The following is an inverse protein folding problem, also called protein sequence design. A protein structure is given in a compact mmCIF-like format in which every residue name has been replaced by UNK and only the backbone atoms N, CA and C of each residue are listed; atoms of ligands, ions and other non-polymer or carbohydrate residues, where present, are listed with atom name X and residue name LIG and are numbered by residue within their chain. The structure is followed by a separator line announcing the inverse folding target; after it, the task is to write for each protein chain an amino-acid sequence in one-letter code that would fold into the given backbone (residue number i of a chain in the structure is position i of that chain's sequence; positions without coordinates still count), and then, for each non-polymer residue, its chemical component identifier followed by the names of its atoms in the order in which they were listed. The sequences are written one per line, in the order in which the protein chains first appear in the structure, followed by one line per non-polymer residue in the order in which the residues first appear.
data_IF_618451189139
#
_entry.id   IF_618451189139
#
_cell.length_a   1.000
_cell.length_b   1.000
_cell.length_c   1.000
_cell.angle_alpha   90.00
_cell.angle_beta   90.00
_cell.angle_gamma   90.00
#
_symmetry.space_group_name_H-M   'P 1'
#
loop_
_entity.id
_entity.type
_entity.pdbx_description
1 polymer ?
#
# COMPACT_ATOMS: atom_id res chain seq x y z
N UNK A 1 26.85 17.56 11.70
CA UNK A 1 25.80 17.09 11.01
C UNK A 1 24.87 16.35 11.90
N UNK A 2 23.40 17.09 11.55
CA UNK A 2 22.57 16.57 12.51
C UNK A 2 22.22 14.92 12.73
N UNK A 3 22.49 14.26 13.91
CA UNK A 3 22.53 12.93 13.39
C UNK A 3 21.08 12.17 12.98
N UNK A 4 19.85 12.86 12.82
CA UNK A 4 18.60 13.12 12.56
C UNK A 4 18.29 12.68 11.48
N UNK A 5 18.81 13.41 10.12
CA UNK A 5 18.47 13.28 8.76
C UNK A 5 18.85 12.59 8.01
N UNK A 6 18.48 11.20 7.18
CA UNK A 6 19.08 10.85 6.52
C UNK A 6 20.00 11.61 5.12
N UNK A 7 20.49 11.07 4.57
CA UNK A 7 21.23 11.35 3.38
C UNK A 7 20.30 11.62 2.48
N UNK A 8 20.13 12.49 1.20
CA UNK A 8 19.86 13.01 -0.07
C UNK A 8 19.92 11.36 -0.38
N UNK A 9 18.71 10.72 -1.63
CA UNK A 9 19.26 9.49 -2.23
C UNK A 9 20.22 10.33 -3.65
N UNK A 10 20.57 11.27 -4.15
CA UNK A 10 21.49 11.38 -4.50
C UNK A 10 22.74 11.07 -4.06
N UNK A 11 22.89 11.34 -2.63
CA UNK A 11 24.17 10.92 -1.40
C UNK A 11 24.42 9.59 -1.62
N UNK A 12 23.64 8.37 -1.95
CA UNK A 12 23.56 6.96 -1.55
C UNK A 12 24.73 6.53 -2.36
N UNK A 13 25.83 5.76 -1.62
CA UNK A 13 27.28 5.40 -2.35
C UNK A 13 26.77 4.32 -2.95
N UNK A 14 27.35 4.15 -4.38
CA UNK A 14 27.23 3.75 -5.55
C UNK A 14 27.37 2.56 -5.65
N UNK A 15 27.90 1.83 -4.52
CA UNK A 15 28.17 0.27 -3.82
C UNK A 15 26.94 -0.20 -3.15
N UNK A 16 26.16 0.92 -2.26
CA UNK A 16 24.80 0.23 -2.06
C UNK A 16 23.83 0.21 -3.31
N UNK A 17 23.76 1.57 -4.13
CA UNK A 17 23.11 1.29 -5.03
C UNK A 17 22.71 0.21 -6.10
N UNK A 18 24.47 -0.44 -5.98
CA UNK A 18 24.69 -1.60 -7.52
C UNK A 18 24.24 -2.98 -6.68
N UNK A 19 24.46 -3.01 -5.00
CA UNK A 19 24.02 -3.94 -4.41
C UNK A 19 22.31 -4.51 -4.49
N UNK A 20 21.53 -3.43 -4.18
CA UNK A 20 20.23 -3.28 -4.63
C UNK A 20 19.32 -4.62 -5.52
N UNK A 21 18.59 -5.18 -5.17
CA UNK A 21 17.51 -5.73 -5.81
C UNK A 21 16.20 -5.49 -5.91
N UNK A 22 15.21 -5.20 -4.90
CA UNK A 22 14.79 -5.09 -4.67
C UNK A 22 14.19 -3.12 -4.05
N UNK A 23 13.05 -2.46 -4.62
CA UNK A 23 12.28 -1.49 -4.55
C UNK A 23 10.86 -1.65 -4.19
N UNK A 24 10.97 -1.50 -2.79
CA UNK A 24 9.21 -1.13 -2.48
C UNK A 24 9.16 0.42 -2.45
N UNK A 25 7.73 0.66 -2.80
CA UNK A 25 7.31 1.85 -2.82
C UNK A 25 6.28 2.58 -2.65
N UNK A 26 5.72 2.86 -2.23
CA UNK A 26 3.91 3.50 -2.06
C UNK A 26 3.84 4.07 -3.35
N UNK A 27 2.51 4.25 -3.57
CA UNK A 27 2.33 5.23 -4.59
C UNK A 27 1.47 6.37 -4.44
N UNK A 28 0.51 6.50 -3.71
CA UNK A 28 0.09 7.67 -3.53
C UNK A 28 1.04 8.94 -3.01
N UNK A 29 0.80 10.16 -3.46
CA UNK A 29 2.08 11.50 -2.65
C UNK A 29 3.11 10.09 -2.86
N UNK A 30 3.83 9.65 -3.56
CA UNK A 30 5.30 9.00 -3.10
C UNK A 30 5.53 8.34 -4.98
N UNK A 31 5.05 7.73 -5.88
CA UNK A 31 4.95 7.46 -7.04
C UNK A 31 3.92 8.64 -7.67
N UNK A 32 3.28 9.23 -7.77
CA UNK A 32 1.94 9.92 -8.00
C UNK A 32 2.24 11.17 -7.35
N UNK A 33 1.89 12.63 -7.74
CA UNK A 33 1.81 13.54 -6.99
C UNK A 33 0.44 14.26 -7.63
N UNK A 34 -0.95 15.30 -7.10
CA UNK A 34 -1.80 15.70 -7.05
C UNK A 34 -2.85 14.37 -7.90
N UNK A 35 -2.56 13.54 -7.12
CA UNK A 35 -3.31 12.21 -7.58
C UNK A 35 -3.02 11.50 -8.92
N UNK A 36 -2.34 12.21 -9.68
CA UNK A 36 -1.56 11.48 -11.06
C UNK A 36 -0.24 10.50 -10.81
N UNK A 37 -0.12 9.94 -12.12
CA UNK A 37 1.73 9.50 -12.17
C UNK A 37 1.81 10.11 -13.43
N UNK A 38 3.14 11.01 -12.97
CA UNK A 38 3.97 11.84 -14.16
C UNK A 38 4.51 10.70 -15.08
N UNK A 39 4.68 11.19 -16.05
CA UNK A 39 5.41 10.58 -16.85
C UNK A 39 6.79 10.03 -16.38
N UNK A 40 7.51 11.13 -15.50
CA UNK A 40 9.16 10.81 -14.91
C UNK A 40 8.92 9.86 -14.00
N UNK A 41 8.02 9.47 -13.26
CA UNK A 41 8.27 8.17 -12.06
C UNK A 41 7.68 7.33 -13.07
N UNK A 42 7.21 7.35 -14.32
CA UNK A 42 6.71 5.73 -14.51
C UNK A 42 7.96 5.31 -15.50
N UNK A 43 8.82 6.44 -16.97
CA UNK A 43 9.88 5.82 -16.89
C UNK A 43 10.54 5.62 -15.61
N UNK A 44 11.10 6.50 -14.40
CA UNK A 44 12.00 5.96 -13.65
C UNK A 44 11.75 4.46 -12.84
N UNK A 45 10.43 3.36 -13.17
CA UNK A 45 10.16 2.23 -13.14
C UNK A 45 10.45 1.45 -14.38
N UNK A 46 10.44 2.46 -15.46
CA UNK A 46 10.99 1.05 -16.63
C UNK A 46 12.38 1.15 -16.70
N UNK A 47 13.36 2.33 -16.10
CA UNK A 47 14.39 2.16 -15.73
C UNK A 47 15.00 1.30 -15.13
N UNK A 48 14.08 1.22 -14.09
CA UNK A 48 14.31 0.16 -12.70
C UNK A 48 14.53 -1.38 -13.14
N UNK A 49 13.35 -1.28 -14.03
CA UNK A 49 13.14 -2.69 -14.60
C UNK A 49 14.42 -2.98 -15.33
N UNK A 50 14.63 -2.08 -16.26
CA UNK A 50 15.61 -2.73 -17.08
C UNK A 50 17.18 -2.97 -16.56
N UNK A 51 16.87 -1.90 -15.22
CA UNK A 51 18.22 -2.64 -14.71
C UNK A 51 17.97 -3.52 -13.88
N UNK A 52 17.25 -4.44 -13.77
CA UNK A 52 16.93 -5.93 -13.05
C UNK A 52 16.60 -5.58 -11.70
N UNK A 53 16.23 -4.20 -11.27
CA UNK A 53 15.78 -3.83 -10.17
C UNK A 53 13.77 -4.34 -10.43
N UNK A 54 13.83 -4.99 -9.05
CA UNK A 54 12.31 -5.99 -8.82
C UNK A 54 11.39 -4.35 -8.13
N UNK A 55 10.85 -3.93 -8.88
CA UNK A 55 9.49 -2.63 -8.22
C UNK A 55 8.83 -3.87 -7.63
N UNK A 56 8.06 -3.41 -6.45
CA UNK A 56 7.55 -3.69 -5.84
C UNK A 56 6.17 -2.61 -5.20
N UNK A 57 5.32 -1.90 -5.60
CA UNK A 57 4.17 -1.18 -5.16
C UNK A 57 3.47 -1.74 -3.23
N UNK A 58 3.70 -0.71 -3.16
CA UNK A 58 2.94 -1.28 -1.52
C UNK A 58 2.04 -0.69 -1.22
N UNK A 59 0.62 -0.56 -1.60
CA UNK A 59 -0.38 0.82 -1.33
C UNK A 59 -1.76 0.43 -1.02
N UNK A 60 -2.27 1.37 -0.37
CA UNK A 60 -3.55 1.03 0.39
C UNK A 60 -4.57 1.02 -0.53
N UNK A 61 -4.04 0.88 -2.00
CA UNK A 61 -5.15 1.21 -3.30
C UNK A 61 -5.65 -0.35 -3.27
N UNK A 62 -6.91 -0.29 -4.12
CA UNK A 62 -7.64 -1.68 -4.00
C UNK A 62 -7.31 -2.74 -5.08
N UNK A 63 -7.35 -4.27 -4.68
CA UNK A 63 -7.44 -5.13 -5.61
C UNK A 63 -7.65 -4.95 -7.19
N UNK A 64 -8.72 -4.34 -7.34
CA UNK A 64 -9.09 -3.70 -8.92
C UNK A 64 -8.05 -2.96 -9.28
N UNK A 65 -7.39 -1.85 -9.03
CA UNK A 65 -5.74 -1.11 -9.43
C UNK A 65 -5.00 -2.42 -9.36
N UNK A 66 -4.44 -2.91 -8.03
CA UNK A 66 -3.41 -3.81 -8.18
C UNK A 66 -3.29 -4.71 -9.18
N UNK A 67 -4.69 -5.62 -9.85
CA UNK A 67 -4.51 -6.28 -11.03
C UNK A 67 -4.18 -5.43 -11.63
N UNK A 68 -4.43 -4.55 -12.52
CA UNK A 68 -4.12 -3.58 -13.52
C UNK A 68 -2.40 -3.11 -13.29
N UNK A 69 -2.12 -2.97 -11.71
CA UNK A 69 -1.27 -2.72 -12.02
C UNK A 69 0.27 -3.88 -12.39
N UNK A 70 -0.40 -4.74 -11.28
CA UNK A 70 0.67 -6.46 -11.59
C UNK A 70 0.68 -6.46 -13.30
N UNK A 71 -0.40 -6.26 -14.02
CA UNK A 71 -0.32 -6.74 -15.32
C UNK A 71 0.31 -5.63 -16.50
N UNK A 72 0.20 -4.00 -16.15
CA UNK A 72 0.46 -3.77 -16.86
C UNK A 72 1.80 -2.49 -16.90
N UNK A 73 1.88 -2.10 -15.43
CA UNK A 73 3.38 -1.60 -15.06
C UNK A 73 4.44 -2.65 -15.04
N UNK A 74 5.65 -1.93 -15.03
CA UNK A 74 6.83 -2.62 -15.20
C UNK A 74 7.85 -3.00 -13.77
N UNK A 75 6.65 -3.98 -13.02
CA UNK A 75 6.76 -4.39 -11.55
C UNK A 75 6.69 -5.79 -11.24
N UNK A 76 7.02 -6.62 -10.17
CA UNK A 76 7.22 -7.75 -10.41
C UNK A 76 6.20 -8.35 -9.24
N UNK A 77 5.33 -7.71 -8.93
CA UNK A 77 4.22 -7.84 -8.22
C UNK A 77 3.56 -6.60 -7.33
N UNK A 78 2.75 -6.22 -6.88
CA UNK A 78 2.22 -5.53 -5.49
C UNK A 78 1.49 -5.84 -4.76
N UNK A 79 1.71 -5.08 -3.57
CA UNK A 79 0.91 -5.35 -2.35
C UNK A 79 -0.08 -4.42 -1.81
N UNK A 80 -1.29 -4.48 -1.55
CA UNK A 80 -2.64 -3.97 -2.22
C UNK A 80 -3.32 -4.11 -0.44
N UNK A 81 -4.71 -2.77 -0.72
CA UNK A 81 -4.99 -2.81 0.63
C UNK A 81 -4.43 -2.98 2.38
N UNK A 82 -3.20 -2.65 1.92
CA UNK A 82 -2.31 -2.01 3.38
C UNK A 82 -1.81 -3.33 3.40
N UNK A 83 -1.64 -4.35 2.82
CA UNK A 83 -0.98 -6.19 3.27
C UNK A 83 -1.97 -7.02 3.13
N UNK A 84 -3.46 -6.13 3.02
CA UNK A 84 -4.14 -7.87 3.03
C UNK A 84 -3.80 -8.77 1.84
N UNK A 85 -2.96 -8.56 0.90
CA UNK A 85 -2.55 -9.05 -0.17
C UNK A 85 -1.57 -8.86 -0.93
N UNK A 86 -0.82 -9.74 -1.97
CA UNK A 86 0.04 -9.24 -2.64
C UNK A 86 -0.50 -9.82 -3.97
N UNK A 87 -0.32 -9.68 -5.21
CA UNK A 87 -0.63 -9.94 -6.90
C UNK A 87 0.51 -9.81 -7.39
N UNK A 88 1.13 -11.12 -8.08
CA UNK A 88 2.14 -10.82 -9.21
C UNK A 88 1.81 -11.39 -10.39
N UNK A 89 1.80 -10.73 -11.83
CA UNK A 89 1.50 -11.49 -12.79
C UNK A 89 2.76 -11.91 -13.68
N UNK A 90 3.08 -13.28 -13.68
CA UNK A 90 4.26 -13.90 -14.35
C UNK A 90 4.02 -14.20 -15.93
N UNK A 91 4.59 -13.08 -16.69
CA UNK A 91 4.30 -12.66 -18.34
C UNK A 91 4.80 -13.56 -19.17
N UNK A 92 5.34 -15.09 -18.65
CA UNK A 92 6.06 -15.87 -19.23
C UNK A 92 4.55 -16.93 -19.48
N UNK A 93 4.30 -17.05 -18.09
CA UNK A 93 3.15 -18.09 -17.77
C UNK A 93 1.83 -17.50 -18.01
N UNK A 94 1.31 -16.08 -18.20
CA UNK A 94 0.35 -15.54 -18.25
C UNK A 94 -0.44 -15.47 -17.56
N UNK A 95 0.05 -16.11 -16.07
CA UNK A 95 -0.79 -16.19 -15.19
C UNK A 95 -0.44 -15.28 -13.59
N UNK A 96 -1.52 -15.21 -13.20
CA UNK A 96 -1.62 -14.41 -11.94
C UNK A 96 -1.50 -14.43 -10.48
N UNK A 97 -0.58 -14.83 -9.89
CA UNK A 97 -0.72 -15.07 -8.46
C UNK A 97 -1.21 -14.08 -7.84
N UNK A 98 -2.59 -14.82 -6.63
CA UNK A 98 -2.73 -13.59 -5.65
C UNK A 98 -2.61 -14.53 -4.42
N UNK A 99 -1.91 -14.16 -3.52
CA UNK A 99 -1.99 -14.56 -2.51
C UNK A 99 -2.46 -13.57 -1.02
N UNK A 100 -3.52 -14.00 -0.57
CA UNK A 100 -3.97 -13.15 0.90
C UNK A 100 -3.37 -13.64 2.15
N UNK A 101 -3.44 -12.55 2.70
CA UNK A 101 -3.26 -12.78 4.47
C UNK A 101 -4.31 -13.42 5.06
N UNK A 102 -5.69 -13.14 5.21
CA UNK A 102 -6.89 -13.80 5.24
C UNK A 102 -7.49 -14.96 4.34
N UNK A 103 -8.02 -16.22 4.90
CA UNK A 103 -8.46 -17.11 4.13
C UNK A 103 -10.21 -16.24 3.19
N UNK A 104 -10.10 -16.25 2.26
CA UNK A 104 -11.34 -15.81 1.24
C UNK A 104 -12.59 -15.88 1.79
N UNK A 105 -12.96 -17.10 2.86
CA UNK A 105 -14.01 -17.08 3.60
C UNK A 105 -14.34 -15.97 5.25
N UNK A 106 -12.71 -16.15 5.64
CA UNK A 106 -12.83 -14.82 6.21
C UNK A 106 -13.11 -13.03 6.36
N UNK A 107 -12.52 -13.28 4.82
CA UNK A 107 -13.10 -11.77 4.10
C UNK A 107 -14.38 -11.71 3.28
N UNK A 108 -15.02 -12.70 3.44
CA UNK A 108 -16.50 -12.57 3.20
C UNK A 108 -17.31 -12.44 4.01
N UNK A 109 -16.49 -13.02 5.71
CA UNK A 109 -17.83 -12.93 6.39
C UNK A 109 -17.29 -11.24 7.29
N UNK A 110 -15.96 -10.63 6.92
CA UNK A 110 -15.93 -9.76 7.69
C UNK A 110 -16.16 -8.28 6.58
N UNK A 111 -16.96 -8.65 5.44
CA UNK A 111 -17.30 -7.27 4.28
C UNK A 111 -18.64 -6.97 5.22
N UNK A 112 -19.57 -7.46 5.77
CA UNK A 112 -21.24 -7.07 6.37
C UNK A 112 -20.92 -6.51 7.65
N UNK A 113 -19.55 -6.49 8.72
CA UNK A 113 -19.21 -5.92 9.76
C UNK A 113 -18.49 -4.61 9.27
N UNK A 114 -17.59 -5.03 8.45
CA UNK A 114 -17.51 -3.64 7.83
C UNK A 114 -18.08 -2.32 7.18
N UNK A 115 -19.35 -2.68 6.28
CA UNK A 115 -20.28 -2.23 5.69
C UNK A 115 -21.39 -1.39 7.16
N UNK A 116 -21.63 -2.04 8.33
CA UNK A 116 -21.82 -1.59 9.23
C UNK A 116 -21.25 -0.33 10.24
N UNK A 117 -19.99 -0.65 10.22
CA UNK A 117 -18.96 0.37 10.73
C UNK A 117 -18.84 1.70 9.71
N UNK A 118 -18.94 1.47 8.38
CA UNK A 118 -18.65 2.27 7.69
C UNK A 118 -20.14 3.34 7.86
N UNK A 119 -21.36 2.88 7.95
CA UNK A 119 -22.68 3.41 7.99
C UNK A 119 -22.73 4.17 9.46
N UNK A 120 -21.85 3.75 10.62
CA UNK A 120 -21.95 4.13 11.87
C UNK A 120 -20.83 5.64 11.18
N UNK A 121 -19.74 5.59 11.01
CA UNK A 121 -19.06 6.36 10.63
C UNK A 121 -19.85 7.51 9.63
N UNK A 122 -20.12 7.57 8.80
CA UNK A 122 -20.82 8.32 7.70
C UNK A 122 -21.95 8.94 8.62
N UNK A 123 -22.72 8.50 9.48
CA UNK A 123 -23.73 8.77 10.23
C UNK A 123 -23.28 9.96 11.36
N UNK A 124 -22.38 9.55 11.65
CA UNK A 124 -21.77 10.29 12.88
C UNK A 124 -20.32 11.65 12.55
N UNK A 125 -19.94 11.22 11.19
CA UNK A 125 -19.45 12.83 10.71
C UNK A 125 -19.34 12.70 9.49
N UNK A 126 -20.25 14.11 9.61
CA UNK A 126 -20.54 14.59 7.80
C UNK A 126 -19.44 15.23 7.44
N UNK A 127 -19.92 15.05 5.86
CA UNK A 127 -19.08 15.75 4.80
C UNK A 127 -18.38 14.16 4.73
N UNK A 128 -18.03 12.99 5.08
CA UNK A 128 -17.64 11.84 4.86
C UNK A 128 -18.50 11.41 3.62
N UNK A 129 -17.37 10.62 2.70
CA UNK A 129 -18.28 9.67 1.92
C UNK A 129 -17.76 7.80 2.04
N UNK A 130 -17.92 7.37 1.32
CA UNK A 130 -17.83 5.47 1.15
C UNK A 130 -16.55 6.22 -0.36
N UNK A 131 -15.75 6.22 -0.52
CA UNK A 131 -14.21 5.75 -1.08
C UNK A 131 -15.03 5.25 -2.83
N UNK A 132 -14.68 6.11 -3.55
CA UNK A 132 -15.40 5.83 -4.81
C UNK A 132 -14.71 4.33 -5.05
N UNK A 133 -13.81 3.41 -5.24
CA UNK A 133 -13.11 2.78 -5.23
C UNK A 133 -13.30 1.35 -4.58
N UNK A 134 -14.16 1.78 -3.71
CA UNK A 134 -15.17 0.48 -2.61
C UNK A 134 -15.37 -0.39 -3.52
N UNK A 135 -15.86 -0.67 -4.54
CA UNK A 135 -16.21 -1.64 -5.37
C UNK A 135 -15.44 -2.50 -6.11
N UNK A 136 -13.73 -1.75 -6.17
CA UNK A 136 -12.58 -3.02 -6.01
C UNK A 136 -12.06 -3.44 -5.21
N UNK A 137 -12.16 -3.11 -4.02
CA UNK A 137 -11.88 -3.68 -2.43
C UNK A 137 -12.35 -4.77 -2.61
N UNK A 138 -11.43 -5.86 -1.88
CA UNK A 138 -11.78 -7.21 -1.39
C UNK A 138 -11.68 -7.61 0.46
N UNK A 139 -10.70 -6.68 1.17
CA UNK A 139 -10.70 -7.40 2.29
C UNK A 139 -10.64 -5.71 2.72
N UNK A 140 -10.94 -4.58 2.97
CA UNK A 140 -10.97 -3.25 3.91
C UNK A 140 -12.20 -2.33 3.14
N UNK A 141 -12.07 -1.74 3.75
CA UNK A 141 -13.59 -0.70 3.77
C UNK A 141 -12.65 0.67 3.61
N UNK A 142 -12.66 1.55 3.10
CA UNK A 142 -12.26 3.30 3.24
C UNK A 142 -13.16 4.35 2.73
N UNK A 143 -13.13 5.28 3.98
CA UNK A 143 -13.74 6.26 4.31
C UNK A 143 -12.63 7.18 3.99
N UNK A 144 -13.83 7.98 2.36
CA UNK A 144 -13.28 9.26 2.02
C UNK A 144 -13.26 10.21 3.01
N UNK A 145 -12.14 11.55 2.78
CA UNK A 145 -12.03 12.30 3.62
C UNK A 145 -11.53 13.64 2.72
N UNK A 146 -10.87 13.43 1.52
CA UNK A 146 -10.53 14.88 0.96
C UNK A 146 -10.43 14.08 -0.42
N UNK A 147 -10.58 12.88 -0.94
CA UNK A 147 -10.48 12.52 -2.60
C UNK A 147 -11.36 13.21 -3.16
N UNK A 148 -12.65 12.66 -3.49
CA UNK A 148 -13.80 12.70 -3.91
C UNK A 148 -14.81 13.56 -3.22
N UNK A 149 -14.68 14.38 -1.93
CA UNK A 149 -15.10 14.69 -1.26
C UNK A 149 -14.25 16.73 -0.42
N UNK A 150 -15.05 17.74 -0.52
CA UNK A 150 -14.25 18.32 0.31
C UNK A 150 -13.72 18.19 1.31
N UNK A 151 -11.95 18.28 1.13
CA UNK A 151 -11.26 17.96 2.38
C UNK A 151 -11.64 18.56 3.61
N UNK A 152 -11.77 17.82 4.63
CA UNK A 152 -12.09 17.63 5.69
C UNK A 152 -10.97 18.01 6.76
N UNK A 153 -11.40 18.80 8.03
CA UNK A 153 -10.49 19.41 9.37
C UNK A 153 -10.04 18.19 9.85
N UNK A 154 -8.53 18.05 10.19
CA UNK A 154 -8.34 17.22 11.31
C UNK A 154 -8.91 16.05 12.37
N UNK A 155 -9.91 17.43 12.73
CA UNK A 155 -10.58 16.94 13.60
C UNK A 155 -11.83 16.18 13.57
N UNK A 156 -11.80 15.66 12.08
CA UNK A 156 -13.29 14.54 11.75
C UNK A 156 -12.66 13.62 11.69
N UNK A 157 -11.12 13.91 10.79
CA UNK A 157 -10.12 12.32 10.46
C UNK A 157 -10.08 11.66 12.01
N UNK A 158 -9.49 12.70 13.01
CA UNK A 158 -9.36 12.14 14.41
C UNK A 158 -10.58 11.36 14.96
N UNK A 159 -12.15 12.11 14.45
CA UNK A 159 -13.74 11.44 15.03
C UNK A 159 -13.63 10.08 14.24
N UNK A 160 -13.22 10.43 12.95
CA UNK A 160 -13.30 8.90 12.38
C UNK A 160 -12.44 7.56 12.62
N UNK A 161 -11.17 8.16 13.13
CA UNK A 161 -10.20 7.08 13.78
C UNK A 161 -10.73 6.71 15.27
N UNK A 162 -10.94 7.21 16.34
CA UNK A 162 -11.65 7.16 17.38
C UNK A 162 -12.96 6.30 17.22
N UNK A 163 -14.43 6.29 16.33
CA UNK A 163 -14.60 5.50 16.17
C UNK A 163 -14.86 4.25 15.50
N UNK A 164 -13.65 3.95 14.59
CA UNK A 164 -13.24 2.76 14.16
C UNK A 164 -12.41 2.07 15.10
N UNK A 165 -11.51 3.08 16.14
CA UNK A 165 -11.34 2.11 17.72
C UNK A 165 -11.76 1.58 18.06
N UNK A 166 -13.35 2.15 18.46
CA UNK A 166 -14.46 1.74 19.34
C UNK A 166 -15.03 0.52 19.10
N UNK A 167 -14.85 0.35 17.29
CA UNK A 167 -15.15 -0.68 16.85
C UNK A 167 -14.27 -2.07 16.76
N UNK A 168 -13.35 -1.78 17.40
CA UNK A 168 -12.08 -2.85 17.36
C UNK A 168 -11.64 -3.44 16.08
N UNK A 169 -12.18 -2.41 14.66
CA UNK A 169 -11.38 -2.90 14.02
C UNK A 169 -9.69 -2.20 13.74
N UNK A 170 -8.96 -3.15 13.07
CA UNK A 170 -7.91 -2.20 12.05
C UNK A 170 -7.82 -1.08 11.43
N UNK A 171 -7.15 0.24 11.46
CA UNK A 171 -7.31 1.45 10.67
C UNK A 171 -6.40 1.98 10.59
N UNK A 172 -5.84 2.55 9.79
CA UNK A 172 -4.39 3.13 9.21
C UNK A 172 -5.25 4.94 8.43
N UNK A 173 -4.85 5.74 8.43
CA UNK A 173 -4.91 7.38 7.79
C UNK A 173 -3.75 7.03 6.72
N UNK A 174 -4.02 7.12 5.49
CA UNK A 174 -3.79 7.60 4.46
C UNK A 174 -3.52 9.10 4.12
N UNK A 175 -2.77 9.82 3.11
CA UNK A 175 -3.18 11.50 2.66
C UNK A 175 -4.61 11.76 2.26
N UNK A 176 -5.30 10.56 1.76
CA UNK A 176 -6.60 10.67 0.85
C UNK A 176 -8.04 9.99 2.14
N UNK A 177 -7.50 8.94 2.63
CA UNK A 177 -8.49 7.98 2.84
C UNK A 177 -8.05 7.55 4.64
N UNK A 178 -9.58 7.00 5.25
CA UNK A 178 -9.15 6.31 6.41
C UNK A 178 -9.47 4.70 5.99
N UNK A 179 -8.75 4.07 5.57
CA UNK A 179 -8.74 2.43 5.56
C UNK A 179 -9.16 1.69 6.48
N UNK A 180 -9.94 0.83 6.95
CA UNK A 180 -10.05 0.32 7.58
C UNK A 180 -10.63 -1.48 7.77
N UNK A 181 -9.71 -2.47 8.22
CA UNK A 181 -10.06 -3.76 8.05
C UNK A 181 -10.20 -4.27 9.18
N UNK A 182 -10.58 -6.24 9.18
CA UNK A 182 -10.64 -7.16 9.90
C UNK A 182 -9.16 -8.03 9.96
N UNK A 183 -8.37 -8.08 11.09
CA UNK A 183 -7.10 -9.19 11.26
C UNK A 183 -6.10 -7.69 11.93
N UNK A 184 -5.03 -8.40 12.38
CA UNK A 184 -4.11 -7.53 12.30
C UNK A 184 -2.42 -7.90 11.08
N UNK A 185 -2.80 -7.20 9.91
CA UNK A 185 -2.05 -7.71 8.99
C UNK A 185 -1.32 -6.16 8.72
N UNK A 186 -0.43 -5.85 7.89
CA UNK A 186 0.07 -4.37 7.92
C UNK A 186 0.95 -4.53 6.44
N UNK A 187 1.22 -3.45 5.76
CA UNK A 187 2.00 -2.82 4.45
C UNK A 187 3.68 -4.09 4.79
N UNK A 188 4.41 -4.19 5.67
CA UNK A 188 5.73 -4.55 6.44
C UNK A 188 4.91 -6.17 6.53
N UNK A 189 4.46 -6.56 6.38
CA UNK A 189 3.88 -8.15 6.82
C UNK A 189 3.89 -9.17 5.45
N UNK A 190 3.17 -8.05 4.78
CA UNK A 190 2.98 -8.63 3.13
C UNK A 190 4.16 -8.46 2.50
N UNK A 191 4.95 -7.27 2.28
CA UNK A 191 6.22 -6.77 2.02
C UNK A 191 7.30 -8.27 2.07
N UNK A 192 7.47 -8.19 3.72
CA UNK A 192 7.83 -9.44 4.23
C UNK A 192 7.77 -11.02 3.45
N UNK A 193 6.28 -11.14 3.13
CA UNK A 193 5.82 -12.31 2.91
C UNK A 193 6.00 -12.28 1.17
N UNK A 194 6.02 -11.54 0.34
CA UNK A 194 6.47 -11.30 -0.90
C UNK A 194 7.80 -11.96 -0.98
N UNK A 195 8.68 -11.51 -0.36
CA UNK A 195 10.51 -11.35 -0.28
C UNK A 195 10.67 -13.21 0.25
N UNK A 196 10.35 -13.45 0.96
CA UNK A 196 9.97 -14.98 0.99
C UNK A 196 9.43 -15.67 0.37
N UNK A 197 8.36 -15.49 -0.17
CA UNK A 197 8.13 -16.28 -1.53
C UNK A 197 8.63 -15.71 -2.79
N UNK A 198 9.20 -15.46 -3.42
CA UNK A 198 9.96 -14.79 -4.52
C UNK A 198 11.43 -14.08 -4.49
N UNK A 199 11.69 -13.91 -2.99
CA UNK A 199 13.27 -13.78 -3.85
C UNK A 199 13.92 -14.36 -4.00
N UNK A 200 13.81 -15.99 -3.57
CA UNK A 200 15.15 -17.31 -3.89
C UNK A 200 16.07 -17.43 -2.95
N UNK A 201 16.08 -16.15 -2.16
CA UNK A 201 17.14 -16.05 -1.06
C UNK A 201 16.44 -15.80 0.26
N UNK A 202 17.44 -16.38 1.86
CA UNK A 202 16.94 -16.00 2.58
C UNK A 202 16.33 -14.32 3.38
N UNK A 203 15.05 -14.32 3.90
CA UNK A 203 14.67 -13.06 3.94
C UNK A 203 15.71 -11.91 4.61
N UNK A 204 16.03 -11.91 5.28
CA UNK A 204 17.93 -11.15 6.07
C UNK A 204 18.62 -10.72 4.83
N UNK A 205 18.74 -11.79 3.75
CA UNK A 205 19.99 -11.27 2.36
C UNK A 205 18.75 -10.24 1.72
N UNK A 206 17.60 -10.91 1.70
CA UNK A 206 16.87 -10.10 0.66
C UNK A 206 16.70 -8.76 1.31
N UNK A 207 16.32 -8.40 2.19
CA UNK A 207 16.06 -7.54 2.72
C UNK A 207 16.97 -6.53 2.74
N UNK A 208 18.49 -7.22 3.62
CA UNK A 208 19.71 -5.90 3.26
C UNK A 208 20.26 -5.92 1.31
N UNK A 209 18.94 -6.02 0.56
CA UNK A 209 19.51 -5.49 -0.78
C UNK A 209 18.03 -5.15 -1.31
N UNK A 210 17.28 -4.60 -0.22
CA UNK A 210 15.86 -4.29 -0.38
C UNK A 210 15.90 -2.50 -0.35
N UNK A 211 15.13 -1.02 -0.56
CA UNK A 211 15.12 0.06 -0.30
C UNK A 211 13.61 0.55 -0.39
N UNK A 212 13.46 0.79 0.68
CA UNK A 212 11.52 1.36 0.75
C UNK A 212 11.75 2.40 0.53
N UNK A 213 10.51 3.69 -0.44
CA UNK A 213 10.50 4.91 -0.64
C UNK A 213 8.68 4.97 0.21
N UNK A 214 8.10 5.50 1.08
CA UNK A 214 7.01 6.08 1.30
C UNK A 214 7.11 7.15 1.85
N UNK A 215 5.84 7.75 1.99
CA UNK A 215 5.58 9.58 2.51
C UNK A 215 4.80 9.65 3.19
N UNK A 216 3.74 8.38 3.76
CA UNK A 216 2.54 8.29 4.92
C UNK A 216 2.95 7.49 6.38
N UNK A 217 2.49 7.96 7.41
CA UNK A 217 2.28 7.45 8.25
C UNK A 217 2.07 5.61 8.12
N UNK A 218 1.60 4.98 7.18
CA UNK A 218 1.18 3.90 6.79
C UNK A 218 2.23 2.79 6.75
N UNK A 219 3.34 4.05 5.71
CA UNK A 219 4.72 3.15 5.59
C UNK A 219 5.80 2.94 6.68
N UNK A 220 5.75 3.87 8.19
CA UNK A 220 6.49 3.76 9.24
C UNK A 220 6.89 2.36 9.64
N UNK A 221 6.30 1.44 10.19
CA UNK A 221 6.61 0.16 9.78
C UNK A 221 7.98 -0.31 8.95
N UNK A 222 8.10 0.39 7.05
CA UNK A 222 8.62 -0.36 6.28
C UNK A 222 10.23 0.28 6.42
N UNK A 223 10.26 1.44 7.00
CA UNK A 223 11.62 2.38 7.59
C UNK A 223 12.57 1.27 8.84
N UNK A 224 11.68 0.29 9.50
CA UNK A 224 12.26 0.35 10.95
C UNK A 224 13.73 -1.46 10.63
#
# INVERSE_FOLDING_TARGET
MNPLRPPPVAELPAELCRRLVFLFTDIDDTLTGDGMLPAGSYAALWGLHEAGIRVVPVTGRPAGWCDHIARMWPVDGVVGENGAFYYRYDRDRRAMTRSYTLPPAELAAGRQRLAAVAARVLREVPGTAIAADQPFRVSDCAIDFCEDVPPLPPASVDAISRILASEGVTHKVSSIHVNFWIGAFDKLACARRFLEDHAGVPFAEAAARSVFVGDSPNDEPLFA
#
